data_IF_293361756858
#
_entry.id   IF_293361756858
#
_cell.length_a   1.000
_cell.length_b   1.000
_cell.length_c   1.000
_cell.angle_alpha   90.00
_cell.angle_beta   90.00
_cell.angle_gamma   90.00
#
_symmetry.space_group_name_H-M   'P 1'
#
loop_
_entity.id
_entity.type
_entity.pdbx_description
1 polymer ?
#
# COMPACT_ATOMS: atom_id res chain seq x y z
N UNK A 1 -19.45 38.83 -32.32
CA UNK A 1 -18.11 38.73 -32.42
C UNK A 1 -17.93 37.97 -31.08
N UNK A 2 -18.03 38.39 -29.88
CA UNK A 2 -17.40 38.13 -29.00
C UNK A 2 -17.77 36.74 -27.64
N UNK A 3 -19.76 36.52 -28.42
CA UNK A 3 -19.65 34.92 -27.81
C UNK A 3 -19.38 34.26 -28.39
N UNK A 4 -18.80 34.26 -30.17
CA UNK A 4 -18.19 33.33 -30.21
C UNK A 4 -16.96 32.33 -29.97
N UNK A 5 -16.37 33.20 -29.47
CA UNK A 5 -14.81 33.50 -28.44
C UNK A 5 -15.28 32.23 -27.24
N UNK A 6 -16.48 33.01 -26.65
CA UNK A 6 -16.78 32.41 -25.11
C UNK A 6 -17.16 30.96 -25.11
N UNK A 7 -17.93 30.71 -26.63
CA UNK A 7 -18.66 29.14 -26.58
C UNK A 7 -17.16 28.21 -26.86
N UNK A 8 -16.27 28.68 -27.46
CA UNK A 8 -15.24 28.02 -27.63
C UNK A 8 -14.06 27.94 -26.35
N UNK A 9 -14.19 28.49 -26.23
CA UNK A 9 -13.09 28.65 -24.51
C UNK A 9 -14.03 27.73 -23.73
N UNK A 10 -15.09 27.84 -23.44
CA UNK A 10 -16.19 26.72 -22.63
C UNK A 10 -15.65 25.37 -22.99
N UNK A 11 -15.76 25.04 -24.71
CA UNK A 11 -15.73 23.84 -25.37
C UNK A 11 -14.15 23.13 -24.69
N UNK A 12 -13.13 24.28 -25.13
CA UNK A 12 -11.69 23.63 -24.98
C UNK A 12 -11.31 23.30 -23.07
N UNK A 13 -12.24 24.01 -22.43
CA UNK A 13 -12.14 23.77 -21.02
C UNK A 13 -12.76 22.71 -20.48
N UNK A 14 -14.02 22.06 -20.99
CA UNK A 14 -15.27 21.55 -20.86
C UNK A 14 -13.98 20.18 -21.41
N UNK A 15 -13.24 19.88 -22.71
CA UNK A 15 -12.64 19.20 -23.41
C UNK A 15 -11.10 18.92 -22.59
N UNK A 16 -10.84 19.99 -22.09
CA UNK A 16 -9.40 19.64 -20.86
C UNK A 16 -9.92 18.95 -19.48
N UNK A 17 -10.98 19.29 -18.77
CA UNK A 17 -11.38 18.68 -17.47
C UNK A 17 -11.40 17.22 -18.27
N UNK A 18 -11.97 16.81 -19.21
CA UNK A 18 -12.64 15.57 -19.61
C UNK A 18 -11.57 14.84 -19.70
N UNK A 19 -10.48 15.26 -20.50
CA UNK A 19 -8.79 14.86 -20.73
C UNK A 19 -8.26 14.44 -19.28
N UNK A 20 -8.61 15.13 -18.18
CA UNK A 20 -7.52 15.03 -17.05
C UNK A 20 -8.62 14.29 -16.25
N UNK A 21 -9.74 13.86 -16.44
CA UNK A 21 -10.55 12.71 -15.45
C UNK A 21 -9.58 11.40 -15.49
N UNK A 22 -9.31 11.07 -16.23
CA UNK A 22 -9.03 9.52 -16.44
C UNK A 22 -7.27 9.41 -15.52
N UNK A 23 -7.04 10.02 -14.55
CA UNK A 23 -6.20 9.63 -13.91
C UNK A 23 -6.39 8.52 -12.76
N UNK A 24 -5.77 7.05 -13.15
CA UNK A 24 -5.42 6.18 -11.99
C UNK A 24 -5.18 6.52 -11.29
N UNK A 25 -5.38 6.33 -10.03
CA UNK A 25 -4.68 6.32 -8.53
C UNK A 25 -3.48 5.26 -8.61
N UNK A 26 -2.42 5.25 -8.93
CA UNK A 26 -1.16 4.57 -8.54
C UNK A 26 -1.08 4.15 -7.30
N UNK A 27 -1.46 2.71 -7.30
CA UNK A 27 -1.30 2.31 -5.63
C UNK A 27 0.40 2.08 -5.38
N UNK A 28 0.59 3.35 -4.82
CA UNK A 28 2.25 3.66 -4.29
C UNK A 28 2.24 2.37 -3.09
N UNK A 29 3.19 1.28 -3.72
CA UNK A 29 3.51 0.47 -2.41
C UNK A 29 3.99 1.11 -1.88
N UNK A 30 4.65 0.94 -0.59
CA UNK A 30 5.32 1.76 0.70
C UNK A 30 6.80 0.91 0.47
N UNK A 31 8.09 1.40 -0.08
CA UNK A 31 9.23 0.57 -0.05
C UNK A 31 10.13 1.33 1.20
N UNK A 32 10.66 0.58 1.77
CA UNK A 32 11.71 1.13 3.20
C UNK A 32 12.60 0.06 3.10
N UNK A 33 14.21 0.70 2.87
CA UNK A 33 15.23 -0.11 3.24
C UNK A 33 15.64 -0.51 4.49
N UNK A 34 15.49 -2.00 4.75
CA UNK A 34 15.73 -2.41 6.50
C UNK A 34 16.55 -3.32 6.37
N UNK A 35 17.60 -3.44 7.39
CA UNK A 35 19.04 -3.97 7.45
C UNK A 35 19.30 -4.67 6.02
N UNK A 36 19.77 -3.78 4.85
CA UNK A 36 20.00 -4.09 3.75
C UNK A 36 18.67 -4.87 2.79
N UNK A 37 17.86 -4.94 2.98
CA UNK A 37 16.81 -5.19 2.06
C UNK A 37 15.98 -4.43 1.85
N UNK A 38 15.44 -4.47 0.03
CA UNK A 38 14.36 -3.23 0.34
C UNK A 38 12.93 -4.42 0.50
N UNK A 39 12.17 -3.52 1.84
CA UNK A 39 11.09 -4.02 1.78
C UNK A 39 9.57 -3.32 1.37
N UNK A 40 9.25 -3.93 0.34
CA UNK A 40 7.84 -2.92 -0.31
C UNK A 40 6.25 -3.83 0.55
N UNK A 41 5.43 -2.84 0.77
CA UNK A 41 3.97 -3.31 1.11
C UNK A 41 3.46 -3.18 0.28
N UNK A 42 2.74 -4.28 -0.60
CA UNK A 42 2.17 -4.31 -1.54
C UNK A 42 0.34 -4.18 -1.26
N UNK A 43 0.20 -5.16 -0.64
CA UNK A 43 -1.46 -4.88 -0.10
C UNK A 43 -1.13 -5.17 1.86
N UNK A 44 -2.01 -4.58 2.55
CA UNK A 44 -1.96 -4.08 3.92
C UNK A 44 -3.31 -3.96 4.67
N UNK A 45 -3.61 -4.90 5.45
CA UNK A 45 -5.17 -4.94 5.46
C UNK A 45 -5.46 -5.27 7.06
N UNK A 46 -5.34 -4.30 8.00
CA UNK A 46 -5.93 -4.58 9.68
C UNK A 46 -6.88 -5.27 9.45
N UNK A 47 -7.11 -6.41 10.51
CA UNK A 47 -8.45 -6.72 10.97
C UNK A 47 -8.78 -5.98 11.77
N UNK A 48 -10.47 -6.32 11.30
CA UNK A 48 -11.21 -5.27 12.47
C UNK A 48 -11.35 -5.67 13.68
N UNK A 49 -11.60 -7.00 14.17
CA UNK A 49 -11.54 -7.64 15.71
C UNK A 49 -10.48 -8.22 16.30
N UNK A 50 -9.62 -8.41 15.38
CA UNK A 50 -8.22 -7.48 16.50
C UNK A 50 -7.58 -6.57 15.47
N UNK A 51 -7.27 -6.08 16.42
CA UNK A 51 -6.16 -4.48 16.24
C UNK A 51 -4.84 -4.76 15.73
N UNK A 52 -4.56 -5.97 16.22
CA UNK A 52 -3.12 -6.76 16.93
C UNK A 52 -2.84 -7.18 15.32
N UNK A 53 -3.28 -7.68 14.46
CA UNK A 53 -4.19 -8.67 13.56
C UNK A 53 -3.52 -8.14 12.27
N UNK A 54 -2.84 -8.27 11.21
CA UNK A 54 -2.49 -7.27 9.79
C UNK A 54 -2.18 -8.89 8.78
N UNK A 55 -2.97 -8.58 7.89
CA UNK A 55 -3.02 -9.47 6.53
C UNK A 55 -2.45 -8.50 5.32
N UNK A 56 -0.90 -9.00 4.76
CA UNK A 56 -0.06 -8.26 4.00
C UNK A 56 0.50 -9.04 2.95
N UNK A 57 0.45 -8.42 1.47
CA UNK A 57 0.96 -9.48 1.04
C UNK A 57 2.48 -8.21 0.83
N UNK A 58 3.83 -8.54 0.94
CA UNK A 58 4.79 -7.78 0.57
C UNK A 58 6.06 -8.30 -0.40
N UNK A 59 6.94 -7.50 -0.62
CA UNK A 59 8.24 -7.63 -1.51
C UNK A 59 9.04 -7.31 -0.86
N UNK A 60 10.05 -8.31 -0.94
CA UNK A 60 11.50 -8.62 -0.37
C UNK A 60 12.61 -8.67 -1.76
N UNK A 61 13.50 -7.60 -1.22
CA UNK A 61 14.23 -7.27 -2.86
C UNK A 61 13.64 -7.68 -4.03
N UNK A 62 12.49 -7.42 -4.30
CA UNK A 62 11.55 -7.76 -5.11
C UNK A 62 11.42 -8.91 -5.51
N UNK A 63 11.37 -9.78 -4.63
CA UNK A 63 10.53 -10.96 -4.15
C UNK A 63 9.28 -11.00 -3.81
N UNK A 64 7.81 -11.11 -4.50
CA UNK A 64 7.10 -10.74 -3.98
C UNK A 64 6.14 -12.38 -2.99
N UNK A 65 6.30 -12.21 -1.89
CA UNK A 65 5.65 -13.33 -0.73
C UNK A 65 4.14 -13.20 -1.11
N UNK A 66 4.08 -14.47 -0.46
CA UNK A 66 2.14 -14.63 -0.48
C UNK A 66 1.52 -13.49 0.20
N UNK A 67 0.52 -14.25 0.52
CA UNK A 67 -0.33 -13.34 2.03
C UNK A 67 -0.15 -13.90 3.08
N UNK A 68 0.57 -13.19 4.13
CA UNK A 68 0.97 -13.72 5.48
C UNK A 68 -0.24 -12.99 6.18
N UNK A 69 -0.32 -13.43 7.33
CA UNK A 69 -1.10 -12.92 8.66
C UNK A 69 -0.05 -12.72 9.76
N UNK A 70 0.35 -11.28 10.24
CA UNK A 70 0.92 -10.96 10.93
C UNK A 70 0.49 -10.36 12.35
N UNK A 71 1.00 -10.87 13.74
CA UNK A 71 0.44 -10.41 14.81
C UNK A 71 2.21 -10.00 15.75
N UNK A 72 1.10 -8.39 15.51
CA UNK A 72 1.86 -7.62 15.84
C UNK A 72 1.82 -7.10 17.62
N UNK A 73 1.37 -7.69 18.20
CA UNK A 73 1.20 -8.10 19.76
C UNK A 73 1.96 -9.51 20.18
N UNK A 74 2.64 -10.42 19.49
CA UNK A 74 2.76 -11.52 20.07
C UNK A 74 4.59 -11.53 18.85
N UNK A 75 4.39 -10.88 18.18
CA UNK A 75 5.26 -10.41 17.13
C UNK A 75 5.90 -11.85 16.43
N UNK A 76 4.83 -12.59 15.60
CA UNK A 76 4.70 -14.20 14.89
C UNK A 76 3.96 -13.51 13.67
N UNK A 77 4.42 -14.51 12.55
CA UNK A 77 3.11 -14.59 11.46
C UNK A 77 2.73 -15.72 11.41
N UNK A 78 1.66 -16.01 10.10
CA UNK A 78 1.08 -17.69 9.83
C UNK A 78 1.45 -17.42 8.54
N UNK A 79 2.36 -18.15 8.31
CA UNK A 79 2.38 -18.37 6.80
C UNK A 79 1.32 -19.32 5.98
N UNK A 80 1.66 -19.06 4.68
CA UNK A 80 0.58 -20.01 3.88
C UNK A 80 0.19 -21.41 3.84
N UNK A 81 1.26 -22.33 4.33
CA UNK A 81 1.05 -23.14 4.89
C UNK A 81 0.40 -23.53 6.61
N UNK A 82 -0.22 -22.35 7.25
CA UNK A 82 -0.71 -21.68 8.84
C UNK A 82 0.51 -22.22 9.43
N UNK A 83 2.19 -22.29 9.19
CA UNK A 83 3.16 -22.43 10.27
C UNK A 83 3.16 -21.20 11.23
N UNK A 84 3.11 -21.25 12.03
CA UNK A 84 3.37 -20.08 13.37
C UNK A 84 5.24 -19.77 12.96
N UNK A 85 5.51 -18.77 12.63
CA UNK A 85 6.84 -17.97 13.39
C UNK A 85 7.29 -17.02 13.60
N UNK A 86 8.21 -16.76 14.42
CA UNK A 86 8.39 -15.28 15.02
C UNK A 86 8.99 -14.80 13.85
N UNK A 87 8.99 -13.47 14.16
CA UNK A 87 9.49 -12.49 13.12
C UNK A 87 10.86 -12.72 13.72
N UNK A 88 11.43 -12.85 11.85
CA UNK A 88 12.93 -12.75 11.94
C UNK A 88 13.43 -11.35 11.63
N UNK A 89 15.43 -11.58 11.72
CA UNK A 89 15.86 -10.40 11.93
C UNK A 89 15.23 -9.11 10.79
N UNK A 90 15.17 -9.92 9.56
CA UNK A 90 14.77 -9.14 8.07
C UNK A 90 13.07 -9.15 8.10
N UNK A 91 12.49 -9.22 9.00
CA UNK A 91 10.77 -9.90 9.01
C UNK A 91 10.27 -8.58 8.64
N UNK A 92 9.23 -8.59 7.48
CA UNK A 92 8.54 -7.61 7.55
C UNK A 92 7.70 -7.12 8.46
N UNK A 93 7.39 -7.88 9.69
CA UNK A 93 6.42 -7.73 10.42
C UNK A 93 6.98 -6.40 11.51
N UNK A 94 7.95 -6.49 11.46
CA UNK A 94 8.78 -4.92 12.05
C UNK A 94 7.82 -3.78 11.58
N UNK A 95 8.27 -3.78 10.14
CA UNK A 95 7.74 -2.39 9.38
C UNK A 95 6.20 -2.78 9.13
N UNK A 96 5.85 -3.64 9.19
CA UNK A 96 3.60 -3.58 9.20
C UNK A 96 3.44 -2.95 10.38
N UNK A 97 4.07 -3.44 11.09
CA UNK A 97 3.39 -3.14 13.12
C UNK A 97 3.54 -1.81 13.26
N UNK A 98 4.28 -0.91 12.71
CA UNK A 98 4.73 0.22 12.36
C UNK A 98 3.92 1.03 11.50
N UNK A 99 3.21 0.89 10.73
CA UNK A 99 2.84 1.08 9.43
C UNK A 99 1.57 2.17 10.01
N UNK A 100 0.63 2.07 10.38
CA UNK A 100 -0.60 2.39 10.91
C UNK A 100 -0.29 3.51 11.73
N UNK A 101 0.95 3.01 13.01
CA UNK A 101 1.54 4.34 14.26
C UNK A 101 1.72 5.55 13.74
N UNK A 102 2.00 5.22 12.67
CA UNK A 102 2.77 7.08 11.76
C UNK A 102 1.46 7.63 11.31
N UNK A 103 0.78 7.23 10.90
CA UNK A 103 -0.44 8.14 10.56
C UNK A 103 -0.94 9.50 11.58
N UNK A 104 -0.58 10.10 12.27
CA UNK A 104 -0.85 11.25 12.78
C UNK A 104 0.20 12.33 12.72
#
# INVERSE_FOLDING_TARGET
MRIKYLSAFIIYFLVSVIFFSFVSSAEASVCRNYQGHEICIIDIKRSAKNYWEYRAVVSVDGVKRPLEVYNCRDQNKVEEDGSIMPFDDVDPGKLICRYFQKQK
#
